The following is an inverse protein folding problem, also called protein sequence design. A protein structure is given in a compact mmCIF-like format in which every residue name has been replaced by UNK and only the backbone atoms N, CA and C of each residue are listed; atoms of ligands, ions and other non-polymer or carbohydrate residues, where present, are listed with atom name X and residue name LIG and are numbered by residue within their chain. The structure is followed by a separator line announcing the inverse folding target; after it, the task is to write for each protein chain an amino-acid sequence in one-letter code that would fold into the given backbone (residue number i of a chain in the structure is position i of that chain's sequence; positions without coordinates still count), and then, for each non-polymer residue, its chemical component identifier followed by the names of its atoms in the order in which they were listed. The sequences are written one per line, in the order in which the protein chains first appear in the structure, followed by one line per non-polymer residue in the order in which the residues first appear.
data_IF_375572800133
#
_entry.id   IF_375572800133
#
_cell.length_a   1.000
_cell.length_b   1.000
_cell.length_c   1.000
_cell.angle_alpha   90.00
_cell.angle_beta   90.00
_cell.angle_gamma   90.00
#
_symmetry.space_group_name_H-M   'P 1'
#
loop_
_entity.id
_entity.type
_entity.pdbx_description
1 polymer ?
#
# COMPACT_ATOMS: atom_id res chain seq x y z
N UNK A 1 -40.86 53.78 28.47
CA UNK A 1 -40.83 52.85 27.13
C UNK A 1 -39.27 53.20 26.20
N UNK A 2 -38.53 52.39 26.44
CA UNK A 2 -37.34 52.72 25.88
C UNK A 2 -37.39 51.52 24.55
N UNK A 3 -37.17 52.35 23.23
CA UNK A 3 -37.20 51.40 21.77
C UNK A 3 -36.01 50.08 22.18
N UNK A 4 -36.37 48.88 22.62
CA UNK A 4 -35.67 47.79 22.40
C UNK A 4 -35.94 47.00 20.99
N UNK A 5 -36.65 47.30 20.00
CA UNK A 5 -36.31 47.11 18.58
C UNK A 5 -36.01 46.82 18.08
N UNK A 6 -34.84 47.99 17.77
CA UNK A 6 -33.72 47.84 16.52
C UNK A 6 -32.77 47.54 16.66
N UNK A 7 -32.06 47.16 17.92
CA UNK A 7 -30.97 46.91 18.44
C UNK A 7 -31.20 45.33 18.05
N UNK A 8 -32.23 44.92 18.58
CA UNK A 8 -32.07 43.54 18.51
C UNK A 8 -32.26 42.91 16.80
N UNK A 9 -32.79 43.42 15.71
CA UNK A 9 -32.62 43.42 14.53
C UNK A 9 -31.65 43.89 14.04
N UNK A 10 -30.76 44.62 14.41
CA UNK A 10 -29.34 44.61 14.04
C UNK A 10 -28.56 43.45 14.23
N UNK A 11 -28.51 42.95 15.39
CA UNK A 11 -27.93 42.04 16.16
C UNK A 11 -27.80 40.85 14.76
N UNK A 12 -29.07 40.29 14.93
CA UNK A 12 -29.42 39.15 13.96
C UNK A 12 -29.06 39.38 12.84
N UNK A 13 -29.35 40.57 12.10
CA UNK A 13 -28.92 40.98 10.66
C UNK A 13 -27.04 40.86 10.31
N UNK A 14 -26.47 41.31 11.42
CA UNK A 14 -25.03 41.06 11.63
C UNK A 14 -24.59 39.60 12.05
N UNK A 15 -25.54 38.86 12.68
CA UNK A 15 -25.10 37.21 12.90
C UNK A 15 -25.80 36.82 11.26
N UNK A 16 -27.05 36.75 10.76
CA UNK A 16 -26.97 35.98 9.55
C UNK A 16 -25.75 36.35 7.95
N UNK A 17 -25.51 38.07 8.18
CA UNK A 17 -24.44 38.47 7.52
C UNK A 17 -23.32 37.62 7.53
N UNK A 18 -22.89 37.47 9.36
CA UNK A 18 -21.42 36.36 9.22
C UNK A 18 -21.53 35.27 9.06
N UNK A 19 -22.56 34.45 9.18
CA UNK A 19 -23.26 32.63 8.71
C UNK A 19 -23.01 32.59 6.98
N UNK A 20 -23.83 34.03 6.22
CA UNK A 20 -22.92 34.08 4.94
C UNK A 20 -22.19 34.01 4.37
N UNK A 21 -21.63 35.04 5.11
CA UNK A 21 -19.94 35.36 4.41
C UNK A 21 -18.72 34.29 5.19
N UNK A 22 -19.26 34.10 6.12
CA UNK A 22 -18.17 32.85 6.47
C UNK A 22 -18.76 31.37 7.22
N UNK A 23 -19.90 31.22 6.52
CA UNK A 23 -20.52 29.78 6.27
C UNK A 23 -20.36 28.86 4.96
N UNK A 24 -19.81 29.07 4.23
CA UNK A 24 -19.18 28.36 2.89
C UNK A 24 -17.66 28.01 3.08
N UNK A 25 -17.71 27.38 4.22
CA UNK A 25 -15.98 26.17 3.90
C UNK A 25 -16.33 25.73 5.28
N UNK A 26 -17.50 24.81 4.87
CA UNK A 26 -17.86 22.95 5.15
C UNK A 26 -17.46 22.54 4.22
N UNK A 27 -16.42 22.63 3.56
CA UNK A 27 -16.06 21.15 2.21
C UNK A 27 -16.10 20.56 2.93
N UNK A 28 -16.98 19.11 3.44
CA UNK A 28 -16.95 18.31 3.76
C UNK A 28 -15.96 17.48 2.80
N UNK A 29 -14.57 17.45 2.44
CA UNK A 29 -13.28 16.60 1.66
C UNK A 29 -14.16 15.55 1.79
N UNK A 30 -14.68 14.67 1.04
CA UNK A 30 -15.00 13.32 0.64
C UNK A 30 -13.46 13.00 0.12
N UNK A 31 -12.70 12.54 0.77
CA UNK A 31 -11.49 11.90 0.39
C UNK A 31 -11.95 10.63 -0.20
N UNK A 32 -12.15 10.79 -1.44
CA UNK A 32 -12.15 9.72 -2.65
C UNK A 32 -11.25 8.33 -1.86
N UNK A 33 -11.17 7.16 -1.32
CA UNK A 33 -10.44 6.66 -0.96
C UNK A 33 -10.07 5.63 -2.31
N UNK A 34 -8.11 6.32 -2.74
CA UNK A 34 -7.75 5.51 -3.48
C UNK A 34 -8.15 4.10 -3.46
N UNK A 35 -8.96 3.42 -4.47
CA UNK A 35 -9.63 2.11 -3.89
C UNK A 35 -8.36 1.28 -5.10
N UNK A 36 -7.84 0.02 -4.05
CA UNK A 36 -6.15 -0.34 -4.62
C UNK A 36 -6.76 -1.37 -5.70
N UNK A 37 -6.51 -1.15 -6.65
CA UNK A 37 -6.74 -1.75 -8.15
C UNK A 37 -6.29 -3.51 -7.80
N UNK A 38 -6.98 -4.32 -7.15
CA UNK A 38 -5.91 -5.15 -7.36
C UNK A 38 -7.24 -6.13 -7.93
N UNK A 39 -6.56 -7.52 -8.41
CA UNK A 39 -7.88 -8.48 -8.94
C UNK A 39 -7.41 -9.78 -9.13
N UNK A 40 -7.75 -10.62 -8.85
CA UNK A 40 -9.01 -10.89 -7.98
C UNK A 40 -7.99 -10.30 -6.76
N UNK A 41 -9.40 -9.66 -5.95
CA UNK A 41 -9.32 -8.74 -4.51
C UNK A 41 -8.79 -10.16 -3.86
N UNK A 42 -8.01 -9.87 -2.88
CA UNK A 42 -7.50 -11.21 -1.67
C UNK A 42 -8.47 -10.78 -0.37
N UNK A 43 -8.33 -11.98 0.16
CA UNK A 43 -9.53 -11.93 0.58
C UNK A 43 -9.27 -11.23 2.34
N UNK A 44 -7.83 -10.81 2.68
CA UNK A 44 -7.58 -9.95 3.79
C UNK A 44 -6.61 -8.49 2.89
N UNK A 45 -7.08 -7.51 3.11
CA UNK A 45 -6.24 -6.76 2.56
C UNK A 45 -5.85 -5.19 3.67
N UNK A 46 -4.86 -4.89 3.60
CA UNK A 46 -4.54 -3.85 4.92
C UNK A 46 -3.22 -3.16 4.22
N UNK A 47 -3.36 -1.75 4.06
CA UNK A 47 -2.47 -0.47 2.99
C UNK A 47 -2.33 0.45 3.96
N UNK A 48 -1.63 1.00 3.94
CA UNK A 48 -0.97 2.67 4.58
C UNK A 48 -0.74 3.40 3.17
N UNK A 49 -0.28 4.91 3.46
CA UNK A 49 -0.49 5.77 2.78
C UNK A 49 1.00 5.62 2.27
N UNK A 50 2.08 5.16 2.94
CA UNK A 50 3.09 5.47 2.49
C UNK A 50 3.32 4.85 1.19
N UNK A 51 4.25 5.43 0.56
CA UNK A 51 5.14 5.03 -0.88
C UNK A 51 6.42 4.14 -0.62
N UNK A 52 6.36 3.14 -1.16
CA UNK A 52 7.51 2.39 -0.95
C UNK A 52 8.36 1.88 -2.80
N UNK A 53 9.95 2.85 -2.84
CA UNK A 53 10.37 2.24 -3.87
C UNK A 53 11.18 1.01 -4.05
N UNK A 54 11.37 0.34 -5.25
CA UNK A 54 11.72 -0.90 -5.81
C UNK A 54 13.47 -0.58 -6.22
N UNK A 55 14.08 -0.95 -5.70
CA UNK A 55 15.89 -1.07 -6.27
C UNK A 55 15.83 -1.22 -7.26
N UNK A 56 17.35 -0.55 -7.81
CA UNK A 56 17.30 -1.30 -9.17
C UNK A 56 17.70 -2.81 -9.32
N UNK A 57 18.48 -3.08 -8.16
CA UNK A 57 19.06 -4.50 -8.00
C UNK A 57 18.07 -5.37 -7.07
N UNK A 58 16.79 -4.88 -7.24
CA UNK A 58 15.58 -5.96 -6.82
C UNK A 58 15.52 -7.44 -7.09
N UNK A 59 15.80 -8.02 -5.33
CA UNK A 59 16.55 -9.34 -5.96
C UNK A 59 15.33 -10.67 -5.08
N UNK A 60 15.52 -11.57 -5.14
CA UNK A 60 14.91 -12.60 -4.55
C UNK A 60 15.72 -13.54 -3.63
N UNK A 61 15.06 -13.50 -1.92
CA UNK A 61 16.09 -14.14 -1.30
C UNK A 61 14.54 -15.32 -0.46
N UNK A 62 15.36 -16.30 -0.68
CA UNK A 62 14.44 -17.77 0.03
C UNK A 62 15.23 -18.37 0.54
N UNK A 63 14.90 -19.28 1.64
CA UNK A 63 15.56 -20.71 1.93
C UNK A 63 14.96 -22.03 1.09
N UNK A 64 14.35 -21.66 0.39
CA UNK A 64 13.72 -22.86 -0.19
C UNK A 64 14.39 -23.61 -1.12
N UNK A 65 14.76 -24.91 -1.10
CA UNK A 65 15.83 -25.12 -2.61
C UNK A 65 15.09 -25.72 -3.83
N UNK A 66 15.46 -24.79 -4.81
CA UNK A 66 14.51 -24.02 -5.87
C UNK A 66 14.91 -25.08 -6.70
N UNK A 67 15.07 -26.40 -6.92
CA UNK A 67 15.62 -27.60 -7.77
C UNK A 67 14.76 -27.27 -9.05
N UNK A 68 13.70 -26.74 -9.22
CA UNK A 68 13.00 -26.91 -10.25
C UNK A 68 12.73 -25.29 -11.24
N UNK A 69 13.46 -24.68 -10.44
CA UNK A 69 13.63 -23.07 -10.97
C UNK A 69 12.67 -22.69 -11.21
N UNK A 70 11.48 -23.10 -10.67
CA UNK A 70 10.14 -22.49 -11.07
C UNK A 70 9.77 -21.35 -10.24
N UNK A 71 10.22 -21.10 -9.05
CA UNK A 71 10.14 -19.72 -8.65
C UNK A 71 11.31 -18.66 -8.52
N UNK A 72 12.20 -19.12 -9.16
CA UNK A 72 13.10 -18.46 -9.90
C UNK A 72 12.58 -17.47 -11.25
N UNK A 73 12.38 -18.36 -11.73
CA UNK A 73 11.37 -18.20 -13.05
C UNK A 73 10.26 -17.27 -13.01
N UNK A 74 9.12 -17.84 -11.84
CA UNK A 74 8.57 -16.91 -11.61
C UNK A 74 8.99 -15.46 -11.31
N UNK A 75 9.68 -15.56 -10.59
CA UNK A 75 10.23 -14.07 -9.95
C UNK A 75 10.61 -12.87 -10.71
N UNK A 76 11.63 -13.87 -12.09
CA UNK A 76 11.99 -13.23 -12.76
C UNK A 76 10.77 -12.25 -13.84
N UNK A 77 10.00 -13.61 -14.15
CA UNK A 77 8.74 -13.07 -15.17
C UNK A 77 8.22 -12.02 -14.16
N UNK A 78 7.81 -12.04 -13.28
CA UNK A 78 6.94 -10.91 -12.60
C UNK A 78 8.08 -9.60 -12.58
N UNK A 79 9.48 -9.64 -12.16
CA UNK A 79 9.99 -8.16 -12.27
C UNK A 79 9.81 -7.91 -13.97
N UNK A 80 10.25 -8.56 -14.75
CA UNK A 80 10.13 -8.22 -16.38
C UNK A 80 8.62 -7.14 -16.51
N UNK A 81 7.88 -7.71 -15.95
CA UNK A 81 6.30 -7.13 -15.78
C UNK A 81 6.44 -5.37 -15.63
N UNK A 82 6.76 -5.66 -13.93
CA UNK A 82 6.95 -4.74 -13.15
C UNK A 82 7.86 -3.37 -14.05
N UNK A 83 9.25 -4.13 -14.64
CA UNK A 83 10.27 -3.26 -15.62
C UNK A 83 8.80 -2.59 -16.89
N UNK A 84 8.65 -3.64 -17.48
CA UNK A 84 8.09 -3.13 -19.03
C UNK A 84 7.11 -2.05 -18.65
N UNK A 85 5.94 -2.30 -17.92
CA UNK A 85 5.31 -1.05 -17.06
C UNK A 85 5.40 0.51 -16.16
N UNK A 86 7.18 0.12 -15.75
CA UNK A 86 7.59 1.28 -14.83
C UNK A 86 9.43 1.75 -16.00
N UNK A 87 9.76 3.04 -16.33
CA UNK A 87 10.49 3.39 -16.90
C UNK A 87 11.93 3.28 -15.71
N UNK A 88 12.58 2.09 -15.64
CA UNK A 88 13.05 1.96 -14.31
C UNK A 88 14.81 2.54 -14.64
N UNK A 89 14.56 3.23 -15.83
CA UNK A 89 15.62 4.09 -16.07
C UNK A 89 15.46 5.51 -14.88
N UNK A 90 14.64 5.48 -14.57
CA UNK A 90 14.37 6.80 -13.70
C UNK A 90 15.52 6.47 -12.80
N UNK A 91 16.47 7.59 -12.51
CA UNK A 91 17.29 7.51 -11.42
C UNK A 91 17.29 8.18 -10.05
N UNK A 92 16.58 6.80 -9.79
CA UNK A 92 16.17 7.13 -8.16
C UNK A 92 16.56 8.05 -6.97
N UNK A 93 17.97 8.85 -7.55
CA UNK A 93 18.70 9.71 -6.91
C UNK A 93 18.25 10.66 -6.05
N UNK A 94 16.92 11.06 -6.43
CA UNK A 94 15.92 12.08 -5.80
C UNK A 94 15.43 11.68 -4.49
N UNK A 95 15.27 10.40 -4.32
CA UNK A 95 14.73 9.31 -3.45
C UNK A 95 15.59 8.95 -2.20
N UNK A 96 16.60 9.21 -2.19
CA UNK A 96 17.88 8.82 -1.29
C UNK A 96 17.76 9.66 -0.16
N UNK A 97 16.88 10.44 0.24
CA UNK A 97 16.90 11.00 0.89
C UNK A 97 16.20 10.55 2.15
N UNK A 98 15.06 9.37 2.04
CA UNK A 98 14.83 8.34 3.07
C UNK A 98 15.03 6.55 2.62
N UNK A 99 16.03 6.23 2.90
CA UNK A 99 17.02 4.96 2.93
C UNK A 99 15.49 4.02 3.13
N UNK A 100 14.20 4.14 4.17
CA UNK A 100 13.46 3.46 4.91
C UNK A 100 12.14 3.52 4.06
N UNK A 101 12.18 3.92 2.80
CA UNK A 101 11.50 3.86 1.89
C UNK A 101 11.57 2.57 0.49
N UNK A 102 12.75 2.46 0.44
CA UNK A 102 13.52 1.27 -0.38
C UNK A 102 13.74 0.03 -0.35
N UNK A 103 12.71 -0.91 -1.06
CA UNK A 103 12.87 -2.44 -1.08
C UNK A 103 13.78 -2.80 -2.21
N UNK A 104 14.47 -3.40 -1.27
CA UNK A 104 15.71 -4.13 -1.68
C UNK A 104 15.80 -5.82 -2.30
N UNK A 105 14.34 -6.45 -2.19
CA UNK A 105 13.95 -7.67 -2.74
C UNK A 105 12.81 -8.39 -2.18
N UNK A 106 12.31 -9.26 -2.54
CA UNK A 106 10.93 -10.75 -2.33
C UNK A 106 11.83 -11.16 -1.45
N UNK A 107 11.75 -11.67 -0.15
CA UNK A 107 11.69 -12.83 0.23
C UNK A 107 10.87 -13.72 0.37
N UNK A 108 10.63 -14.32 0.02
CA UNK A 108 9.52 -15.70 0.01
C UNK A 108 10.00 -17.28 1.44
N UNK A 109 9.24 -17.27 1.40
CA UNK A 109 9.19 -18.59 3.07
C UNK A 109 7.94 -19.51 2.13
N UNK A 110 8.44 -20.81 1.56
CA UNK A 110 8.03 -22.28 1.21
C UNK A 110 8.19 -22.66 2.54
N UNK A 111 6.35 -23.68 2.55
CA UNK A 111 6.11 -24.07 3.67
C UNK A 111 6.56 -25.92 3.10
N UNK A 112 6.48 -26.21 1.97
CA UNK A 112 5.73 -26.88 1.28
C UNK A 112 6.89 -27.59 -0.14
N UNK A 113 7.73 -28.45 -0.03
CA UNK A 113 8.42 -28.72 -1.08
C UNK A 113 8.01 -29.31 -2.18
N UNK A 114 6.39 -29.66 -2.30
CA UNK A 114 5.59 -30.55 -3.45
C UNK A 114 5.43 -29.24 -4.52
N UNK A 115 6.12 -29.85 -5.30
CA UNK A 115 5.81 -29.00 -6.95
C UNK A 115 4.67 -29.46 -7.92
N UNK A 116 4.12 -30.84 -7.72
CA UNK A 116 3.61 -31.52 -8.08
C UNK A 116 2.06 -30.63 -8.40
N UNK A 117 1.22 -30.68 -9.54
CA UNK A 117 -0.34 -29.69 -9.45
C UNK A 117 -0.72 -30.96 -9.21
N UNK A 118 -1.75 -30.49 -7.94
CA UNK A 118 -2.66 -31.29 -7.52
C UNK A 118 -4.17 -30.37 -7.46
N UNK A 119 -5.10 -31.20 -7.30
CA UNK A 119 -6.53 -30.54 -7.00
C UNK A 119 -6.75 -30.54 -5.39
N UNK A 120 -6.91 -29.21 -4.54
CA UNK A 120 -6.87 -29.37 -3.10
C UNK A 120 -6.37 -28.73 -2.52
N UNK A 121 -4.59 -28.41 -3.43
CA UNK A 121 -3.61 -27.80 -2.82
C UNK A 121 -4.26 -26.42 -1.84
N UNK A 122 -3.75 -26.24 -0.94
CA UNK A 122 -3.22 -24.49 -0.42
C UNK A 122 -2.71 -24.18 -1.29
N UNK A 123 -3.70 -22.54 -1.50
CA UNK A 123 -2.63 -22.02 -2.23
C UNK A 123 -2.96 -20.60 -1.69
N UNK A 124 -2.37 -20.33 -0.45
CA UNK A 124 -3.23 -19.76 0.70
C UNK A 124 -1.34 -18.88 0.64
N UNK A 125 -1.52 -17.83 0.28
CA UNK A 125 -0.49 -16.56 0.91
C UNK A 125 -0.76 -15.13 1.42
N UNK A 126 0.09 -14.91 2.64
CA UNK A 126 0.51 -13.70 3.50
C UNK A 126 1.43 -12.88 2.51
N UNK A 127 1.41 -11.50 2.11
CA UNK A 127 1.93 -10.47 1.60
C UNK A 127 2.20 -9.72 2.20
N UNK A 128 3.38 -9.18 2.93
CA UNK A 128 3.66 -7.61 3.44
C UNK A 128 4.84 -6.70 3.15
N UNK A 129 4.70 -5.40 3.02
CA UNK A 129 5.27 -4.56 2.29
C UNK A 129 4.74 -3.08 3.29
N UNK A 130 5.95 -2.69 3.57
CA UNK A 130 7.33 -3.44 3.89
C UNK A 130 7.24 -4.11 4.89
N UNK A 131 7.35 -5.03 5.55
CA UNK A 131 8.14 -5.97 6.81
C UNK A 131 8.87 -5.15 8.29
N UNK A 132 8.13 -4.74 9.25
CA UNK A 132 9.17 -4.26 10.17
C UNK A 132 9.50 -5.50 10.89
N UNK A 133 10.58 -6.18 9.97
CA UNK A 133 11.51 -7.39 10.49
C UNK A 133 12.54 -7.23 11.15
N UNK A 134 13.02 -7.28 12.19
CA UNK A 134 14.81 -6.80 12.34
C UNK A 134 15.81 -7.43 11.84
N UNK A 135 15.61 -8.49 10.63
CA UNK A 135 16.13 -9.57 9.89
C UNK A 135 16.07 -9.01 8.55
N UNK A 136 15.25 -8.70 8.10
CA UNK A 136 15.06 -8.04 6.76
C UNK A 136 14.38 -6.86 6.23
N UNK A 137 14.75 -6.00 7.30
CA UNK A 137 13.39 -4.52 7.15
C UNK A 137 13.15 -4.20 5.59
N UNK A 138 14.62 -4.46 4.63
CA UNK A 138 14.14 -3.58 3.71
C UNK A 138 13.61 -4.54 2.37
N UNK A 139 12.90 -5.34 3.24
CA UNK A 139 12.35 -6.97 2.34
C UNK A 139 10.83 -6.83 2.39
N UNK A 140 10.14 -7.28 0.67
CA UNK A 140 8.54 -7.54 0.99
C UNK A 140 8.87 -9.46 1.07
N UNK A 141 7.84 -9.39 2.25
CA UNK A 141 7.30 -11.25 2.66
C UNK A 141 6.51 -11.48 2.28
N UNK A 142 6.46 -12.55 1.32
CA UNK A 142 5.62 -13.40 0.98
C UNK A 142 5.70 -14.74 1.42
N UNK A 143 4.60 -15.39 2.45
CA UNK A 143 4.91 -16.55 3.43
C UNK A 143 3.51 -17.08 2.63
N UNK A 144 4.25 -18.78 2.20
CA UNK A 144 3.04 -20.27 1.73
C UNK A 144 2.47 -20.67 2.69
N UNK A 145 1.29 -20.68 3.21
CA UNK A 145 0.39 -21.44 3.93
C UNK A 145 -0.09 -20.80 5.18
N UNK A 146 -0.99 -20.02 5.18
CA UNK A 146 -1.83 -19.33 6.66
C UNK A 146 -1.82 -20.60 7.41
N UNK A 147 -1.60 -20.52 8.45
CA UNK A 147 -1.96 -21.45 9.56
C UNK A 147 -3.10 -20.87 9.97
N UNK A 148 -4.47 -21.23 9.87
CA UNK A 148 -5.60 -20.61 10.10
C UNK A 148 -5.66 -21.51 11.55
N UNK A 149 -5.56 -20.51 12.83
CA UNK A 149 -5.76 -20.81 14.32
C UNK A 149 -7.35 -21.43 14.70
#
# INVERSE_FOLDING_TARGET
MGSSGGEALMVVAVALVLVLVFGNALELVSSEEESLKIWPMPAEVRYGESQVYLSGDFGLSTEYADGSGILKDGFNRMLSLIKLDHDVDANFSASLHDHNSLLLGLHVLISSPNHQLQYGIDESYKLMVPLPSPEKPAYAHLQEGIKRK
#
